data_IF_743900046558
#
_entry.id   IF_743900046558
#
_cell.length_a   1.000
_cell.length_b   1.000
_cell.length_c   1.000
_cell.angle_alpha   90.00
_cell.angle_beta   90.00
_cell.angle_gamma   90.00
#
_symmetry.space_group_name_H-M   'P 1'
#
loop_
_entity.id
_entity.type
_entity.pdbx_description
1 polymer ?
#
# COMPACT_ATOMS: atom_id res chain seq x y z
N UNK A 1 17.95 19.48 -13.48
CA UNK A 1 18.74 18.69 -12.54
C UNK A 1 17.29 18.37 -11.69
N UNK A 2 16.86 16.81 -12.36
CA UNK A 2 16.20 16.46 -11.77
C UNK A 2 15.58 15.24 -12.48
N UNK A 3 16.55 14.02 -12.79
CA UNK A 3 15.53 12.99 -13.01
C UNK A 3 14.86 12.60 -12.33
N UNK A 4 13.91 12.24 -12.68
CA UNK A 4 12.48 11.37 -12.30
C UNK A 4 13.17 10.18 -11.94
N UNK A 5 14.09 9.47 -11.16
CA UNK A 5 14.21 8.41 -10.34
C UNK A 5 13.36 7.41 -9.52
N UNK A 6 12.25 6.50 -9.58
CA UNK A 6 11.60 6.09 -8.89
C UNK A 6 12.83 5.55 -8.11
N UNK A 7 13.51 5.57 -7.02
CA UNK A 7 14.20 4.67 -6.76
C UNK A 7 13.43 4.13 -5.93
N UNK A 8 12.65 3.04 -5.13
CA UNK A 8 12.34 2.43 -4.41
C UNK A 8 13.07 2.54 -2.84
N UNK A 9 12.97 4.00 -2.33
CA UNK A 9 13.86 4.17 -0.88
C UNK A 9 13.30 3.30 -0.43
N UNK A 10 11.69 3.53 0.07
CA UNK A 10 11.00 2.66 0.83
C UNK A 10 12.21 1.14 1.15
N UNK A 11 11.65 0.49 0.07
CA UNK A 11 12.53 -0.96 0.22
C UNK A 11 13.75 -1.03 0.28
N UNK A 12 14.72 -0.30 -0.21
CA UNK A 12 16.05 -0.11 -0.04
C UNK A 12 16.38 0.34 1.76
N UNK A 13 16.11 1.28 1.52
CA UNK A 13 15.77 1.32 3.66
C UNK A 13 15.42 0.70 4.42
N UNK A 14 13.89 0.25 4.58
CA UNK A 14 13.52 -0.88 4.95
C UNK A 14 13.83 -2.20 4.87
N UNK A 15 14.66 -2.90 4.28
CA UNK A 15 14.39 -4.17 3.60
C UNK A 15 13.36 -5.02 3.59
N UNK A 16 12.23 -4.44 3.26
CA UNK A 16 10.84 -4.35 2.99
C UNK A 16 10.14 -4.35 1.37
N UNK A 17 9.73 -5.28 1.09
CA UNK A 17 8.99 -5.16 -0.20
C UNK A 17 8.09 -4.37 -0.39
N UNK A 18 7.90 -3.32 -1.10
CA UNK A 18 6.79 -2.77 -1.16
C UNK A 18 5.54 -3.26 -2.27
N UNK A 19 4.31 -3.17 -2.27
CA UNK A 19 3.33 -3.52 -3.31
C UNK A 19 3.41 -2.84 -4.59
N UNK A 20 3.49 -1.72 -5.10
CA UNK A 20 3.17 -1.25 -5.74
C UNK A 20 4.40 0.23 -6.13
N UNK A 21 5.62 0.70 -5.54
CA UNK A 21 5.97 1.24 -5.81
C UNK A 21 7.48 1.26 -6.58
N UNK A 22 7.57 2.06 -8.10
CA UNK A 22 8.83 1.69 -8.84
C UNK A 22 8.31 1.48 -9.88
N UNK A 23 6.81 1.75 -10.65
CA UNK A 23 6.38 1.90 -11.49
C UNK A 23 7.48 1.61 -13.13
N UNK A 24 8.53 2.43 -13.24
CA UNK A 24 9.51 2.72 -13.75
C UNK A 24 9.94 1.38 -14.35
N UNK A 25 10.80 0.91 -12.97
CA UNK A 25 11.78 -0.49 -12.83
C UNK A 25 10.90 -1.54 -13.19
N UNK A 26 9.74 -1.67 -12.78
CA UNK A 26 8.34 -2.36 -13.22
C UNK A 26 8.16 -2.92 -14.70
N UNK A 27 7.81 -1.30 -15.62
CA UNK A 27 7.56 -1.60 -16.53
C UNK A 27 8.83 -2.48 -17.41
N UNK A 28 10.05 -1.66 -17.20
CA UNK A 28 11.26 -1.81 -17.78
C UNK A 28 11.49 -4.06 -17.69
N UNK A 29 11.02 -4.16 -16.33
CA UNK A 29 10.96 -5.57 -15.73
C UNK A 29 9.98 -6.41 -16.12
N UNK A 30 9.30 -5.60 -16.96
CA UNK A 30 7.95 -6.67 -17.94
C UNK A 30 6.92 -7.11 -16.43
N UNK A 31 6.74 -6.42 -15.34
CA UNK A 31 5.88 -6.97 -14.08
C UNK A 31 4.39 -6.56 -14.69
N UNK A 32 3.58 -7.37 -14.33
CA UNK A 32 2.16 -7.08 -14.56
C UNK A 32 1.49 -5.95 -13.32
N UNK A 33 2.40 -4.82 -13.25
CA UNK A 33 1.94 -3.62 -12.38
C UNK A 33 0.53 -3.10 -12.46
N UNK A 34 -0.02 -2.65 -13.62
CA UNK A 34 -1.11 -1.68 -13.79
C UNK A 34 -2.16 -2.61 -13.31
N UNK A 35 -2.17 -4.20 -13.63
CA UNK A 35 -3.19 -4.68 -12.82
C UNK A 35 -3.58 -4.85 -11.14
N UNK A 36 -2.17 -4.81 -10.73
CA UNK A 36 -1.85 -4.06 -9.42
C UNK A 36 -2.38 -2.42 -9.13
N UNK A 37 -2.17 -1.68 -9.69
CA UNK A 37 -2.69 -0.05 -9.39
C UNK A 37 -4.07 -0.32 -9.56
N UNK A 38 -4.95 -1.07 -10.47
CA UNK A 38 -6.07 -0.62 -10.94
C UNK A 38 -6.91 -1.67 -9.56
N UNK A 39 -6.10 -2.63 -8.68
CA UNK A 39 -6.90 -3.09 -8.02
C UNK A 39 -6.88 -2.52 -6.53
N UNK A 40 -5.37 -1.82 -6.72
CA UNK A 40 -5.23 -0.66 -5.56
C UNK A 40 -6.22 0.16 -5.48
N UNK A 41 -6.52 1.01 -6.72
CA UNK A 41 -7.37 2.09 -6.56
C UNK A 41 -9.02 1.54 -6.06
N UNK A 42 -9.43 0.37 -6.39
CA UNK A 42 -10.35 -0.29 -5.95
C UNK A 42 -10.65 -0.51 -4.47
N UNK A 43 -9.54 -0.67 -3.65
CA UNK A 43 -9.31 -0.99 -2.37
C UNK A 43 -9.54 0.50 -1.64
N UNK A 44 -9.02 1.69 -2.25
CA UNK A 44 -8.98 2.70 -2.09
C UNK A 44 -10.29 3.16 -1.75
N UNK A 45 -11.31 2.62 -2.98
CA UNK A 45 -12.29 3.60 -3.23
C UNK A 45 -13.79 2.40 -3.06
N UNK A 46 -13.76 1.41 -2.82
CA UNK A 46 -14.63 0.60 -2.24
C UNK A 46 -15.20 0.97 -0.94
N UNK A 47 -16.35 1.08 -0.51
CA UNK A 47 -17.11 0.74 0.49
C UNK A 47 -17.57 -0.92 1.24
N UNK A 48 -17.54 -1.67 0.62
CA UNK A 48 -17.41 -3.19 1.18
C UNK A 48 -16.35 -3.85 1.53
N UNK A 49 -16.47 -3.55 3.40
CA UNK A 49 -15.44 -3.86 4.05
C UNK A 49 -14.96 -5.39 3.73
N UNK A 50 -15.40 -6.28 3.15
CA UNK A 50 -15.10 -7.74 2.84
C UNK A 50 -13.92 -7.55 1.70
N UNK A 51 -14.35 -7.05 1.08
CA UNK A 51 -13.52 -6.87 -0.55
C UNK A 51 -12.34 -6.58 -0.04
N UNK A 52 -12.29 -5.28 0.94
CA UNK A 52 -11.54 -4.62 1.28
C UNK A 52 -10.05 -5.71 2.18
N UNK A 53 -10.86 -6.09 2.83
CA UNK A 53 -9.99 -6.89 3.78
C UNK A 53 -9.56 -8.25 3.33
N UNK A 54 -10.53 -8.87 2.10
CA UNK A 54 -9.79 -9.71 1.02
C UNK A 54 -8.66 -9.24 0.15
N UNK A 55 -8.96 -7.65 -0.61
CA UNK A 55 -7.47 -7.24 -1.28
C UNK A 55 -6.21 -7.38 -0.02
N UNK A 56 -6.49 -7.31 0.82
CA UNK A 56 -5.37 -7.14 1.93
C UNK A 56 -4.56 -8.33 1.80
N UNK A 57 -5.51 -9.64 1.96
CA UNK A 57 -4.82 -10.74 2.47
C UNK A 57 -4.04 -11.51 1.58
N UNK A 58 -5.12 -11.18 0.20
CA UNK A 58 -4.65 -11.92 -1.35
C UNK A 58 -3.93 -11.35 -1.60
N UNK A 59 -3.30 -10.14 -1.54
CA UNK A 59 -1.98 -9.58 -1.68
C UNK A 59 -0.81 -9.70 -0.82
N UNK A 60 -1.51 -10.39 0.47
CA UNK A 60 -0.43 -10.45 1.61
C UNK A 60 0.46 -9.64 2.10
N UNK A 61 -0.55 -8.16 2.04
CA UNK A 61 -0.27 -7.13 2.55
C UNK A 61 0.60 -7.04 4.25
N UNK A 62 1.24 -7.24 4.72
CA UNK A 62 1.59 -6.94 6.21
C UNK A 62 1.61 -5.68 7.01
N UNK A 63 1.89 -4.64 6.68
CA UNK A 63 1.73 -3.59 6.64
C UNK A 63 0.99 -2.47 5.83
N UNK A 64 0.80 -1.29 6.41
CA UNK A 64 -0.16 -0.57 5.82
C UNK A 64 0.70 0.94 6.42
N UNK A 65 1.26 1.53 5.33
CA UNK A 65 1.53 3.25 5.94
C UNK A 65 0.39 4.09 5.17
N UNK A 66 -0.06 5.13 5.80
CA UNK A 66 -1.15 6.25 5.50
C UNK A 66 -0.30 7.59 6.09
N UNK A 67 -0.05 8.31 5.35
CA UNK A 67 0.13 9.47 5.36
C UNK A 67 -0.84 10.78 6.19
N UNK A 68 -0.68 11.47 6.48
CA UNK A 68 -1.89 12.13 6.82
C UNK A 68 -3.00 12.81 6.25
N UNK A 69 -4.22 12.35 6.18
CA UNK A 69 -5.41 12.64 5.06
C UNK A 69 -5.28 11.31 4.06
N UNK A 70 -4.62 10.82 3.84
CA UNK A 70 -4.79 9.10 3.34
C UNK A 70 -5.54 7.99 3.89
N UNK A 71 -6.90 7.74 4.14
CA UNK A 71 -7.74 6.21 4.05
C UNK A 71 -8.38 5.43 3.13
N UNK A 72 -8.94 4.34 3.28
CA UNK A 72 -9.43 3.94 2.74
C UNK A 72 -11.36 4.49 3.14
N UNK A 73 -11.78 4.39 2.24
CA UNK A 73 -13.47 4.56 2.38
C UNK A 73 -14.11 3.90 3.35
N UNK A 74 -13.59 2.86 3.58
CA UNK A 74 -14.00 1.66 4.60
C UNK A 74 -13.60 2.08 5.80
N UNK A 75 -13.10 2.71 6.18
CA UNK A 75 -12.13 2.90 7.47
C UNK A 75 -11.20 1.92 8.17
N UNK A 76 -10.68 2.85 9.18
CA UNK A 76 -9.02 1.56 9.51
C UNK A 76 -9.93 0.34 10.29
N UNK A 77 -10.76 0.72 11.44
CA UNK A 77 -11.88 0.10 12.08
C UNK A 77 -12.04 -1.39 11.16
N UNK A 78 -12.45 -1.23 10.11
CA UNK A 78 -13.44 -2.43 9.72
C UNK A 78 -11.71 -3.16 8.28
N UNK A 79 -11.02 -2.62 8.33
CA UNK A 79 -9.90 -3.35 7.87
C UNK A 79 -8.83 -4.56 8.85
N UNK A 80 -9.34 -4.82 9.65
CA UNK A 80 -8.49 -5.84 10.62
C UNK A 80 -7.20 -5.91 10.71
N UNK A 81 -6.67 -4.32 10.94
CA UNK A 81 -5.68 -4.22 10.95
C UNK A 81 -5.48 -2.92 13.06
N UNK A 82 -4.11 -3.33 12.91
CA UNK A 82 -3.67 -3.17 14.16
C UNK A 82 -2.73 -1.40 14.27
N UNK A 83 -2.80 -0.15 14.68
CA UNK A 83 -1.62 0.55 14.62
C UNK A 83 -0.47 0.32 15.39
N UNK A 84 0.75 0.33 15.00
CA UNK A 84 1.86 -0.13 15.52
C UNK A 84 2.52 0.88 15.41
N UNK A 85 2.43 2.25 14.82
CA UNK A 85 3.35 3.73 15.13
C UNK A 85 2.82 4.59 14.39
N UNK A 86 2.67 5.48 15.21
CA UNK A 86 2.14 6.75 14.56
C UNK A 86 3.04 8.22 15.10
N UNK A 87 2.98 9.34 14.13
CA UNK A 87 3.57 10.21 14.16
C UNK A 87 2.96 11.39 13.23
N UNK A 88 3.63 12.56 13.44
CA UNK A 88 2.87 13.49 12.97
C UNK A 88 2.99 13.45 11.16
N UNK A 89 3.01 12.95 10.94
CA UNK A 89 3.32 12.41 9.33
C UNK A 89 2.58 11.54 8.85
N UNK A 90 3.06 10.16 9.52
CA UNK A 90 2.50 8.94 9.53
C UNK A 90 2.14 7.96 10.07
N UNK A 91 0.82 7.53 9.88
CA UNK A 91 0.04 5.98 10.80
C UNK A 91 0.97 4.96 9.85
N UNK A 92 1.25 3.49 10.58
CA UNK A 92 1.65 2.31 10.19
C UNK A 92 0.63 1.52 10.98
N UNK A 93 0.00 0.19 10.42
CA UNK A 93 -0.36 -0.27 10.90
C UNK A 93 -0.14 -1.49 10.37
N UNK A 94 -0.29 -3.05 11.48
CA UNK A 94 0.23 -3.82 10.72
C UNK A 94 -1.12 -4.95 10.74
N UNK A 95 -1.35 -5.82 9.11
CA UNK A 95 -2.61 -6.07 8.91
C UNK A 95 -2.50 -7.63 10.27
N UNK A 96 -3.68 -8.17 10.35
CA UNK A 96 -4.53 -8.71 11.13
C UNK A 96 -4.91 -10.25 10.33
N UNK A 97 -4.94 -10.90 10.17
CA UNK A 97 -5.58 -12.17 9.81
C UNK A 97 -5.99 -13.54 10.66
#
# INVERSE_FOLDING_TARGET
>A
LSRYVSTAYVSAFSGQNVYLEDEMNLDIMQYPWKERRESQESFLNTSDADSASKYLRDNRINYIYWLNGEHTKVGTEHLMVTEIFQNNSVTIFNVVY
#
